data_IF_864445190183
#
_entry.id   IF_864445190183
#
_cell.length_a   1.000
_cell.length_b   1.000
_cell.length_c   1.000
_cell.angle_alpha   90.00
_cell.angle_beta   90.00
_cell.angle_gamma   90.00
#
_symmetry.space_group_name_H-M   'P 1'
#
loop_
_entity.id
_entity.type
_entity.pdbx_description
1 polymer ?
#
# COMPACT_ATOMS: atom_id res chain seq x y z
N UNK A 1 2.49 19.18 -16.30
CA UNK A 1 3.10 17.78 -16.73
C UNK A 1 3.89 17.08 -15.27
N UNK A 2 3.68 15.91 -15.43
CA UNK A 2 4.50 15.59 -14.18
C UNK A 2 6.11 15.56 -14.15
N UNK A 3 6.94 15.74 -13.55
CA UNK A 3 8.26 16.37 -13.59
C UNK A 3 8.75 15.10 -12.56
N UNK A 4 8.98 14.10 -13.39
CA UNK A 4 10.00 13.17 -12.78
C UNK A 4 11.08 13.01 -12.24
N UNK A 5 11.49 12.26 -11.22
CA UNK A 5 13.25 12.24 -10.72
C UNK A 5 13.70 11.80 -11.38
N UNK A 6 15.26 11.63 -11.55
CA UNK A 6 16.10 10.80 -12.42
C UNK A 6 15.60 9.14 -12.77
N UNK A 7 15.55 8.58 -11.78
CA UNK A 7 15.21 7.19 -11.10
C UNK A 7 13.67 6.95 -11.85
N UNK A 8 12.65 7.68 -11.59
CA UNK A 8 11.53 7.64 -12.14
C UNK A 8 11.79 7.99 -13.70
N UNK A 9 12.34 8.93 -14.24
CA UNK A 9 12.31 9.00 -16.12
C UNK A 9 13.18 7.88 -16.03
N UNK A 10 14.12 6.77 -15.61
CA UNK A 10 14.62 5.89 -16.32
C UNK A 10 13.60 4.67 -16.40
N UNK A 11 12.56 4.29 -15.18
CA UNK A 11 11.67 3.26 -15.22
C UNK A 11 10.62 3.54 -16.80
N UNK A 12 9.96 5.00 -16.27
CA UNK A 12 9.35 5.46 -17.56
C UNK A 12 9.94 4.99 -19.10
N UNK A 13 11.11 5.40 -19.43
CA UNK A 13 11.53 5.45 -20.36
C UNK A 13 11.45 3.70 -20.88
N UNK A 14 11.97 2.79 -19.78
CA UNK A 14 12.11 1.75 -19.83
C UNK A 14 11.39 0.85 -20.14
N UNK A 15 9.58 1.37 -19.68
CA UNK A 15 8.45 1.29 -19.59
C UNK A 15 7.92 1.37 -20.99
N UNK A 16 8.57 2.67 -21.79
CA UNK A 16 8.13 2.76 -23.42
C UNK A 16 8.53 2.11 -24.30
N UNK A 17 9.44 1.20 -24.11
CA UNK A 17 10.30 0.28 -24.94
C UNK A 17 9.56 -1.45 -24.55
N UNK A 18 9.30 -1.69 -23.47
CA UNK A 18 8.73 -2.89 -22.87
C UNK A 18 7.43 -3.06 -22.79
N UNK A 19 6.70 -4.19 -22.92
CA UNK A 19 5.41 -4.13 -22.88
C UNK A 19 5.12 -5.18 -21.37
N UNK A 20 6.14 -5.71 -20.91
CA UNK A 20 6.53 -6.54 -19.43
C UNK A 20 7.37 -6.06 -18.77
N UNK A 21 7.16 -5.83 -17.48
CA UNK A 21 8.28 -5.75 -16.34
C UNK A 21 8.55 -5.48 -15.08
N UNK A 22 9.48 -5.39 -14.46
CA UNK A 22 9.58 -5.32 -13.13
C UNK A 22 10.00 -3.97 -12.54
N UNK A 23 9.20 -2.79 -11.78
CA UNK A 23 9.89 -1.77 -11.57
C UNK A 23 10.43 -2.22 -10.09
N UNK A 24 11.74 -2.01 -9.43
CA UNK A 24 11.98 -2.40 -8.01
C UNK A 24 12.64 -1.15 -7.78
N UNK A 25 11.32 -0.09 -6.66
CA UNK A 25 11.95 1.31 -6.19
C UNK A 25 11.67 1.51 -4.90
N UNK A 26 12.10 1.54 -4.38
CA UNK A 26 11.94 1.35 -2.28
C UNK A 26 10.53 2.68 -2.31
N UNK A 27 10.15 2.28 -0.84
CA UNK A 27 8.92 2.90 -0.46
C UNK A 27 9.69 4.50 -0.61
N UNK A 28 8.48 5.33 -0.62
CA UNK A 28 8.92 6.83 -0.98
C UNK A 28 9.77 7.07 -1.75
N UNK A 29 9.90 6.22 -2.62
CA UNK A 29 10.88 6.21 -4.11
C UNK A 29 10.06 6.76 -4.94
N UNK A 30 8.69 6.84 -5.11
CA UNK A 30 7.58 7.66 -6.15
C UNK A 30 6.86 6.72 -7.12
N UNK A 31 6.76 5.00 -7.11
CA UNK A 31 5.82 4.16 -8.32
C UNK A 31 4.62 4.72 -8.16
N UNK A 32 3.69 5.45 -7.78
CA UNK A 32 3.12 6.10 -8.47
C UNK A 32 3.06 6.79 -9.29
N UNK A 33 4.04 8.06 -9.28
CA UNK A 33 3.93 8.85 -10.10
C UNK A 33 4.61 8.28 -11.56
N UNK A 34 5.26 7.13 -11.49
CA UNK A 34 5.59 6.72 -12.83
C UNK A 34 4.66 6.09 -13.09
N UNK A 35 3.54 5.28 -12.69
CA UNK A 35 2.45 4.86 -13.45
C UNK A 35 1.18 5.92 -13.54
N UNK A 36 0.99 6.68 -13.07
CA UNK A 36 0.39 8.13 -13.50
C UNK A 36 1.23 8.70 -14.78
N UNK A 37 2.07 8.74 -15.31
CA UNK A 37 3.07 9.39 -16.21
C UNK A 37 2.77 9.04 -17.48
N UNK A 38 3.40 7.53 -16.91
CA UNK A 38 2.78 6.29 -18.20
C UNK A 38 1.65 5.75 -18.77
N UNK A 39 0.26 5.73 -17.64
CA UNK A 39 -1.26 5.95 -18.09
C UNK A 39 -1.52 7.61 -18.65
N UNK A 40 -1.14 9.02 -18.65
CA UNK A 40 -1.32 9.92 -19.23
C UNK A 40 -0.43 9.40 -20.51
N UNK A 41 0.77 9.23 -20.76
CA UNK A 41 1.10 9.24 -22.00
C UNK A 41 0.39 8.17 -22.62
N UNK A 42 -0.02 7.08 -22.45
CA UNK A 42 -1.08 6.29 -23.20
C UNK A 42 -2.85 6.92 -23.63
N UNK A 43 -3.16 7.52 -22.55
CA UNK A 43 -4.27 8.45 -22.49
C UNK A 43 -3.90 9.53 -24.08
N UNK A 44 -2.70 10.08 -24.25
CA UNK A 44 -2.46 11.04 -25.49
C UNK A 44 -2.58 10.40 -26.60
N UNK A 45 -1.83 9.14 -26.54
CA UNK A 45 -1.88 8.18 -27.63
C UNK A 45 -3.09 7.56 -27.88
N UNK A 46 -3.95 7.33 -27.14
CA UNK A 46 -4.95 6.37 -27.30
C UNK A 46 -6.25 7.02 -28.40
N UNK A 47 -6.50 6.68 -29.12
CA UNK A 47 -7.72 7.35 -29.83
C UNK A 47 -9.10 7.12 -28.87
N UNK A 48 -9.57 5.75 -28.73
CA UNK A 48 -10.59 5.86 -28.13
C UNK A 48 -10.96 4.51 -27.04
N UNK A 49 -11.27 4.47 -25.97
CA UNK A 49 -11.51 2.99 -25.34
C UNK A 49 -10.64 2.14 -24.18
N UNK A 50 -9.35 3.13 -24.11
CA UNK A 50 -8.45 3.02 -23.25
C UNK A 50 -8.88 2.66 -21.78
N UNK A 51 -8.51 0.64 -21.48
CA UNK A 51 -9.01 0.72 -20.30
C UNK A 51 -7.67 0.16 -20.01
N UNK A 52 -7.28 0.81 -18.15
CA UNK A 52 -6.47 0.39 -17.71
C UNK A 52 -7.35 -0.22 -16.26
N UNK A 53 -6.05 -0.68 -15.70
CA UNK A 53 -6.17 -1.55 -13.84
C UNK A 53 -5.19 -1.57 -13.16
N UNK A 54 -5.70 -0.89 -12.24
CA UNK A 54 -4.34 -0.79 -11.26
C UNK A 54 -4.82 -1.63 -9.71
N UNK A 55 -4.09 -2.43 -9.87
CA UNK A 55 -4.23 -3.40 -8.48
C UNK A 55 -3.08 -3.14 -7.29
N UNK A 56 -4.19 -2.86 -6.41
CA UNK A 56 -3.59 -2.63 -4.42
C UNK A 56 -3.86 -3.91 -4.01
N UNK A 57 -2.95 -3.98 -3.00
CA UNK A 57 -3.10 -4.82 -2.04
C UNK A 57 -4.13 -5.23 -1.03
N UNK A 58 -4.88 -3.74 -0.93
CA UNK A 58 -5.84 -3.58 0.35
C UNK A 58 -6.62 -2.32 -0.79
N UNK A 59 -8.13 -2.30 -0.10
CA UNK A 59 -9.18 -1.58 -0.71
C UNK A 59 -8.46 0.25 -0.23
N UNK A 60 -8.01 0.23 1.19
CA UNK A 60 -6.93 1.77 1.55
C UNK A 60 -6.31 2.04 0.69
N UNK A 61 -5.91 0.94 0.05
CA UNK A 61 -4.78 1.40 -0.66
C UNK A 61 -4.78 1.60 -2.25
N UNK A 62 -6.20 0.95 -2.65
CA UNK A 62 -6.93 1.11 -3.99
C UNK A 62 -7.29 2.71 -3.88
N UNK A 63 -8.20 3.23 -2.84
CA UNK A 63 -9.01 4.14 -2.48
C UNK A 63 -7.76 5.51 -2.53
N UNK A 64 -6.17 5.40 -2.16
CA UNK A 64 -5.34 6.68 -2.05
C UNK A 64 -4.89 6.72 -3.28
N UNK A 65 -4.42 5.26 -4.60
CA UNK A 65 -4.10 5.51 -5.37
C UNK A 65 -4.98 6.02 -6.47
N UNK A 66 -6.39 5.93 -6.49
CA UNK A 66 -7.22 6.47 -7.12
C UNK A 66 -7.66 8.03 -6.74
N UNK A 67 -6.92 8.41 -5.55
CA UNK A 67 -7.37 10.00 -5.06
C UNK A 67 -5.82 10.91 -5.72
N UNK A 68 -4.58 9.68 -5.52
CA UNK A 68 -3.42 9.94 -6.17
C UNK A 68 -3.17 10.11 -7.74
N UNK A 69 -3.94 9.52 -8.79
CA UNK A 69 -4.20 9.40 -9.98
C UNK A 69 -5.07 10.49 -10.17
N UNK A 70 -6.20 10.86 -9.51
CA UNK A 70 -7.40 11.78 -9.82
C UNK A 70 -6.76 13.57 -9.95
N UNK A 71 -5.97 13.33 -8.43
CA UNK A 71 -5.00 14.70 -8.52
C UNK A 71 -4.49 15.28 -9.55
N UNK A 72 -4.23 14.50 -10.56
CA UNK A 72 -3.15 14.23 -12.20
C UNK A 72 -3.74 13.79 -13.16
N UNK A 73 -5.28 13.59 -12.94
CA UNK A 73 -5.77 12.93 -14.05
C UNK A 73 -7.08 14.18 -14.45
N UNK A 74 -7.23 15.43 -13.37
CA UNK A 74 -8.34 16.43 -13.81
C UNK A 74 -8.60 17.01 -15.28
N UNK A 75 -7.88 17.11 -15.89
CA UNK A 75 -7.61 17.31 -17.66
C UNK A 75 -8.12 16.31 -18.47
N UNK A 76 -8.21 14.88 -17.96
CA UNK A 76 -8.53 14.20 -18.98
C UNK A 76 -9.90 13.25 -18.75
N UNK A 77 -10.23 13.00 -20.12
CA UNK A 77 -11.92 12.26 -19.69
C UNK A 77 -11.73 10.99 -19.94
N UNK A 78 -11.78 10.38 -18.28
CA UNK A 78 -11.69 8.87 -18.05
C UNK A 78 -12.89 8.69 -17.28
N UNK A 79 -13.47 7.66 -16.90
CA UNK A 79 -14.42 6.92 -16.04
C UNK A 79 -13.93 6.38 -15.39
N UNK A 80 -14.05 6.09 -14.25
CA UNK A 80 -13.33 5.49 -12.86
C UNK A 80 -14.56 4.50 -12.78
N UNK A 81 -14.15 3.30 -12.33
CA UNK A 81 -14.98 2.55 -11.58
C UNK A 81 -13.79 2.07 -10.34
N UNK A 82 -14.90 0.92 -9.44
CA UNK A 82 -13.91 -0.23 -8.60
C UNK A 82 -14.22 -1.82 -8.35
N UNK A 83 -13.46 -2.13 -8.34
CA UNK A 83 -13.67 -3.58 -8.31
C UNK A 83 -13.12 -3.98 -6.73
N UNK A 84 -14.04 -3.63 -6.02
CA UNK A 84 -13.61 -4.38 -4.48
C UNK A 84 -15.28 -4.05 -3.76
N UNK A 85 -15.53 -4.31 -2.16
CA UNK A 85 -16.38 -4.41 -1.33
C UNK A 85 -16.44 -3.35 -0.65
N UNK A 86 -15.54 -2.22 -1.06
CA UNK A 86 -15.35 -1.25 -0.33
C UNK A 86 -16.84 -0.13 -1.03
N UNK A 87 -16.85 1.13 0.20
CA UNK A 87 -17.78 1.96 0.12
C UNK A 87 -16.92 3.15 -0.51
N UNK A 88 -17.18 3.36 -2.01
CA UNK A 88 -16.69 3.96 -2.92
C UNK A 88 -17.85 5.09 -3.45
N UNK A 89 -17.75 6.59 -3.85
CA UNK A 89 -18.57 7.57 -5.03
C UNK A 89 -18.97 7.03 -6.09
N UNK A 90 -17.73 6.50 -6.47
CA UNK A 90 -17.86 5.86 -7.98
C UNK A 90 -18.56 4.73 -8.63
N UNK A 91 -18.54 4.37 -9.51
CA UNK A 91 -19.43 2.79 -9.54
C UNK A 91 -18.67 1.71 -8.94
N UNK A 92 -18.65 0.65 -8.27
CA UNK A 92 -18.11 0.15 -7.66
C UNK A 92 -19.29 -1.39 -8.08
N UNK A 93 -18.47 -2.53 -8.27
CA UNK A 93 -19.14 -4.11 -8.43
C UNK A 93 -18.10 -4.70 -7.59
N UNK A 94 -18.68 -6.08 -7.42
CA UNK A 94 -17.43 -7.42 -7.94
C UNK A 94 -18.72 -8.50 -8.60
N UNK A 95 -19.39 -8.27 -9.35
CA UNK A 95 -20.47 -9.11 -10.15
C UNK A 95 -19.71 -8.64 -11.63
N UNK A 96 -19.24 -9.48 -12.42
CA UNK A 96 -18.38 -9.71 -13.31
C UNK A 96 -19.25 -9.33 -15.00
N UNK A 97 -20.96 -9.47 -14.93
CA UNK A 97 -21.64 -8.93 -15.59
C UNK A 97 -21.87 -7.73 -15.85
N UNK A 98 -21.73 -6.95 -14.41
CA UNK A 98 -22.11 -5.34 -13.89
C UNK A 98 -20.87 -4.58 -14.50
N UNK A 99 -19.71 -5.80 -13.97
CA UNK A 99 -18.27 -5.11 -14.43
C UNK A 99 -18.20 -4.43 -16.20
N UNK A 100 -18.60 -5.58 -16.88
CA UNK A 100 -18.28 -5.98 -18.58
C UNK A 100 -19.31 -4.72 -18.79
N UNK A 101 -20.70 -5.10 -18.48
CA UNK A 101 -21.84 -3.95 -19.12
C UNK A 101 -21.35 -2.26 -18.86
N UNK A 102 -21.02 -2.24 -17.44
CA UNK A 102 -20.18 -0.91 -17.46
C UNK A 102 -19.15 -0.36 -17.78
N UNK A 103 -18.19 -1.28 -18.57
CA UNK A 103 -16.66 -0.96 -19.38
C UNK A 103 -17.54 -0.96 -20.65
N UNK A 104 -18.21 -1.94 -21.38
CA UNK A 104 -17.94 -1.68 -22.74
C UNK A 104 -19.59 -1.43 -23.19
N UNK A 105 -20.14 -1.10 -22.21
CA UNK A 105 -21.42 0.26 -22.82
C UNK A 105 -20.79 1.68 -23.17
N UNK A 106 -19.28 2.19 -23.44
CA UNK A 106 -18.90 3.20 -23.48
C UNK A 106 -17.38 2.79 -24.19
N UNK A 107 -17.57 4.66 -25.23
CA UNK A 107 -16.11 4.35 -25.90
C UNK A 107 -15.27 5.17 -25.26
N UNK A 108 -15.33 5.29 -23.69
CA UNK A 108 -14.39 6.51 -22.85
C UNK A 108 -13.25 5.67 -22.54
N UNK A 109 -12.25 6.41 -22.17
CA UNK A 109 -11.15 5.77 -21.78
C UNK A 109 -11.46 5.35 -20.09
N UNK A 110 -10.86 4.35 -19.16
CA UNK A 110 -11.49 3.88 -18.42
C UNK A 110 -10.34 3.36 -17.64
N UNK A 111 -10.19 3.63 -16.10
CA UNK A 111 -9.49 3.36 -15.07
C UNK A 111 -10.35 2.48 -14.53
N UNK A 112 -10.11 1.34 -13.81
CA UNK A 112 -10.11 0.31 -12.92
C UNK A 112 -9.47 -0.28 -11.61
N UNK A 113 -9.81 0.90 -10.89
CA UNK A 113 -9.48 0.31 -9.12
C UNK A 113 -9.53 -1.22 -8.89
N UNK A 114 -8.70 -1.95 -8.36
CA UNK A 114 -9.15 -3.60 -7.80
C UNK A 114 -8.16 -3.37 -6.49
N UNK A 115 -8.28 -4.97 -5.99
CA UNK A 115 -7.34 -5.07 -5.00
C UNK A 115 -7.07 -6.60 -5.51
N UNK A 116 -5.63 -7.48 -5.12
CA UNK A 116 -5.50 -8.50 -5.32
C UNK A 116 -6.41 -9.85 -5.23
N UNK A 117 -7.13 -9.49 -3.68
CA UNK A 117 -8.39 -10.26 -3.97
C UNK A 117 -9.45 -10.20 -4.51
N UNK A 118 -10.17 -9.33 -5.46
CA UNK A 118 -10.86 -8.59 -6.60
C UNK A 118 -10.68 -9.06 -7.72
N UNK A 119 -9.28 -9.13 -8.22
CA UNK A 119 -8.65 -9.04 -9.36
C UNK A 119 -9.40 -10.37 -10.64
N UNK A 120 -9.77 -11.48 -9.85
CA UNK A 120 -10.32 -12.54 -10.89
C UNK A 120 -11.67 -11.95 -11.12
N UNK A 121 -12.37 -11.00 -10.78
CA UNK A 121 -13.42 -10.49 -10.78
C UNK A 121 -13.51 -9.95 -12.47
N UNK A 122 -12.25 -9.38 -12.40
CA UNK A 122 -11.65 -8.76 -13.97
C UNK A 122 -11.77 -10.03 -14.72
N UNK A 123 -10.69 -10.75 -14.41
CA UNK A 123 -10.57 -11.63 -15.45
C UNK A 123 -11.95 -12.46 -15.78
N UNK A 124 -12.69 -12.80 -14.33
CA UNK A 124 -14.45 -13.39 -15.33
C UNK A 124 -15.15 -12.63 -15.94
N UNK A 125 -14.98 -10.85 -15.92
CA UNK A 125 -15.85 -10.05 -16.80
C UNK A 125 -15.30 -10.27 -18.19
N UNK A 126 -14.11 -10.55 -18.14
CA UNK A 126 -13.59 -11.27 -20.15
C UNK A 126 -13.53 -9.28 -20.64
N UNK A 127 -12.96 -8.55 -19.90
CA UNK A 127 -12.96 -7.58 -20.74
C UNK A 127 -11.66 -7.31 -21.36
N UNK A 128 -11.23 -6.23 -22.40
CA UNK A 128 -10.13 -6.08 -22.86
C UNK A 128 -9.15 -4.83 -21.78
N UNK A 129 -8.27 -5.80 -21.65
CA UNK A 129 -7.37 -4.66 -20.49
C UNK A 129 -5.64 -4.32 -21.47
N UNK A 130 -6.44 -2.94 -21.42
CA UNK A 130 -4.82 -2.43 -22.45
C UNK A 130 -3.49 -2.37 -21.37
N UNK A 131 -3.99 -1.83 -20.69
CA UNK A 131 -2.46 -1.32 -19.59
C UNK A 131 -2.96 -2.04 -18.17
N UNK A 132 -1.98 -2.92 -17.39
CA UNK A 132 -2.08 -3.20 -16.04
C UNK A 132 -1.20 -2.92 -15.28
N UNK A 133 -1.36 -1.99 -13.90
CA UNK A 133 -0.13 -1.83 -12.62
C UNK A 133 -0.59 -2.52 -11.76
N UNK A 134 0.71 -3.26 -11.20
CA UNK A 134 0.50 -3.90 -9.77
C UNK A 134 1.39 -3.19 -9.18
N UNK A 135 0.85 -2.40 -8.30
CA UNK A 135 1.31 -2.31 -6.73
C UNK A 135 1.55 -2.97 -5.85
N UNK A 136 2.55 -2.94 -5.33
CA UNK A 136 3.24 -3.97 -4.05
C UNK A 136 2.90 -5.28 -4.37
N UNK A 137 3.66 -5.57 -6.02
CA UNK A 137 3.28 -6.32 -6.44
C UNK A 137 3.86 -8.16 -6.57
N UNK A 138 5.12 -8.10 -5.27
CA UNK A 138 5.20 -9.25 -4.42
C UNK A 138 3.92 -9.93 -3.88
N UNK A 139 2.82 -9.13 -3.54
CA UNK A 139 1.47 -10.00 -3.23
C UNK A 139 0.96 -10.74 -3.93
N UNK A 140 1.20 -10.66 -5.55
CA UNK A 140 1.32 -11.39 -6.27
C UNK A 140 1.39 -12.78 -6.15
N UNK A 141 2.65 -13.28 -5.60
CA UNK A 141 3.41 -14.36 -5.47
C UNK A 141 2.52 -15.68 -4.46
N UNK A 142 1.85 -14.70 -3.83
CA UNK A 142 0.84 -15.87 -2.82
C UNK A 142 0.36 -16.70 -3.34
N UNK A 143 -0.10 -17.67 -2.78
CA UNK A 143 -0.82 -19.41 -4.16
C UNK A 143 -2.35 -18.47 -3.87
N UNK A 144 -3.17 -17.47 -3.09
CA UNK A 144 -4.50 -17.03 -3.42
C UNK A 144 -4.81 -16.38 -4.22
N UNK A 145 -3.37 -15.12 -4.73
CA UNK A 145 -3.50 -14.43 -5.88
C UNK A 145 -2.93 -14.54 -7.08
N UNK A 146 -1.85 -15.62 -7.26
CA UNK A 146 -1.06 -15.73 -8.15
C UNK A 146 -1.81 -16.32 -9.52
N UNK A 147 -2.67 -16.92 -9.54
CA UNK A 147 -3.72 -17.65 -10.51
C UNK A 147 -4.38 -16.11 -11.29
N UNK A 148 -4.86 -15.36 -10.34
CA UNK A 148 -5.23 -14.08 -11.36
C UNK A 148 -4.39 -13.42 -12.14
N UNK A 149 -3.43 -13.13 -10.87
CA UNK A 149 -2.15 -12.50 -11.44
C UNK A 149 -1.61 -13.33 -13.15
N UNK A 150 -1.39 -14.25 -12.93
CA UNK A 150 -1.36 -15.36 -14.28
C UNK A 150 -1.99 -15.28 -15.88
N UNK A 151 -3.66 -15.13 -15.07
CA UNK A 151 -4.47 -14.79 -15.59
C UNK A 151 -4.26 -13.76 -16.44
N UNK A 152 -4.13 -12.47 -15.76
CA UNK A 152 -4.16 -11.73 -16.35
C UNK A 152 -2.92 -11.05 -16.99
N UNK A 153 -2.00 -11.97 -16.95
CA UNK A 153 -0.53 -11.82 -17.94
C UNK A 153 -1.20 -12.35 -19.73
N UNK A 154 -2.38 -13.16 -19.34
CA UNK A 154 -2.52 -13.38 -21.19
C UNK A 154 -3.74 -12.04 -21.61
N UNK A 155 -4.13 -11.80 -21.17
CA UNK A 155 -5.32 -10.54 -21.33
C UNK A 155 -4.51 -9.44 -21.88
N UNK A 156 -3.92 -8.63 -20.88
CA UNK A 156 -3.53 -7.45 -20.62
C UNK A 156 -2.12 -7.10 -22.02
N UNK A 157 -2.24 -6.09 -22.98
CA UNK A 157 -1.31 -5.62 -23.44
C UNK A 157 -0.27 -5.25 -22.99
N UNK A 158 -0.35 -4.70 -22.17
CA UNK A 158 0.81 -3.80 -20.79
C UNK A 158 0.77 -4.29 -19.58
N UNK A 159 1.92 -5.10 -18.63
CA UNK A 159 1.95 -5.05 -17.46
C UNK A 159 2.83 -4.59 -17.26
N UNK A 160 2.81 -4.46 -15.93
CA UNK A 160 4.22 -3.38 -14.63
C UNK A 160 3.52 -3.76 -13.51
N UNK A 161 4.92 -3.82 -12.92
CA UNK A 161 5.19 -5.20 -11.21
C UNK A 161 5.47 -4.13 -10.95
N UNK A 162 5.24 -3.09 -9.74
CA UNK A 162 6.01 -2.29 -9.05
C UNK A 162 5.88 -2.81 -7.25
N UNK A 163 6.88 -2.97 -6.76
CA UNK A 163 7.41 -3.17 -5.47
C UNK A 163 8.82 -3.00 -4.73
N UNK A 164 8.90 -2.50 -3.87
CA UNK A 164 10.45 -2.51 -3.15
C UNK A 164 11.15 -3.85 -2.42
N UNK A 165 10.32 -4.85 -2.76
CA UNK A 165 10.87 -6.14 -1.78
C UNK A 165 10.10 -7.31 -2.74
N UNK A 166 10.74 -7.75 -3.93
CA UNK A 166 10.50 -8.60 -5.09
C UNK A 166 10.74 -9.82 -3.99
N UNK A 167 9.91 -11.03 -4.32
CA UNK A 167 9.68 -12.31 -3.53
C UNK A 167 10.16 -13.27 -4.86
N UNK A 168 11.36 -13.90 -4.42
CA UNK A 168 12.10 -14.70 -5.37
C UNK A 168 11.18 -16.22 -4.52
N UNK A 169 10.68 -16.87 -5.63
CA UNK A 169 10.05 -18.24 -5.57
C UNK A 169 11.24 -19.42 -5.27
N UNK A 170 11.04 -20.20 -4.18
CA UNK A 170 11.54 -21.36 -3.57
C UNK A 170 10.61 -22.34 -3.70
N UNK A 171 11.16 -23.71 -3.75
CA UNK A 171 10.53 -24.60 -3.67
C UNK A 171 9.09 -25.18 -4.53
N UNK A 172 8.21 -25.54 -3.51
CA UNK A 172 6.60 -25.43 -4.09
C UNK A 172 6.08 -24.24 -4.87
N UNK A 173 6.87 -22.93 -4.60
CA UNK A 173 6.34 -21.41 -4.92
C UNK A 173 7.46 -20.85 -6.40
N UNK A 174 8.21 -21.88 -6.34
CA UNK A 174 9.67 -21.93 -7.63
C UNK A 174 8.53 -20.53 -9.01
N UNK A 175 7.39 -21.44 -9.26
CA UNK A 175 6.76 -20.92 -10.62
C UNK A 175 5.89 -19.25 -10.04
N UNK A 176 5.86 -19.20 -9.11
CA UNK A 176 5.01 -17.84 -8.42
C UNK A 176 5.56 -16.74 -7.99
N UNK A 177 7.00 -16.93 -7.84
CA UNK A 177 8.07 -15.91 -7.71
C UNK A 177 7.91 -14.96 -8.86
N UNK A 178 8.33 -13.92 -8.85
CA UNK A 178 9.08 -12.99 -9.18
C UNK A 178 9.90 -13.07 -10.08
N UNK A 179 10.74 -13.96 -9.96
CA UNK A 179 12.14 -14.20 -10.60
C UNK A 179 11.55 -15.49 -11.87
N UNK A 180 9.97 -15.32 -12.03
CA UNK A 180 9.70 -16.10 -13.44
C UNK A 180 9.12 -14.86 -14.49
N UNK A 181 10.30 -14.35 -15.12
CA UNK A 181 10.40 -13.68 -15.94
C UNK A 181 8.86 -14.04 -17.10
N UNK A 182 8.22 -15.45 -17.46
CA UNK A 182 7.64 -15.28 -18.09
C UNK A 182 5.93 -14.49 -17.78
N UNK A 183 5.78 -14.43 -16.14
CA UNK A 183 4.75 -13.67 -15.70
C UNK A 183 5.49 -12.01 -15.57
N UNK A 184 6.04 -12.26 -14.95
CA UNK A 184 6.44 -10.60 -14.48
C UNK A 184 7.34 -9.87 -15.23
N UNK A 185 7.99 -10.45 -16.40
CA UNK A 185 8.90 -10.00 -17.57
C UNK A 185 10.17 -9.50 -16.56
N UNK A 186 10.98 -9.01 -17.29
CA UNK A 186 12.57 -8.30 -16.86
C UNK A 186 12.37 -7.47 -15.73
N UNK A 187 13.54 -7.22 -14.91
CA UNK A 187 13.42 -5.97 -14.20
C UNK A 187 13.80 -4.75 -15.02
N UNK A 188 12.70 -4.04 -15.29
CA UNK A 188 12.97 -2.29 -16.22
C UNK A 188 13.08 -1.50 -15.40
N UNK A 189 13.57 -1.52 -13.76
CA UNK A 189 14.19 0.16 -13.65
C UNK A 189 14.55 -1.24 -11.89
N UNK A 190 15.58 -0.78 -11.65
CA UNK A 190 15.71 -1.13 -10.19
C UNK A 190 16.94 -0.14 -9.56
N UNK A 191 16.07 0.67 -8.20
CA UNK A 191 16.86 2.29 -7.48
C UNK A 191 16.93 1.45 -6.19
N UNK A 192 18.67 1.99 -6.10
CA UNK A 192 19.15 1.17 -4.63
C UNK A 192 18.41 2.33 -3.94
N UNK A 193 18.27 1.73 -2.76
CA UNK A 193 17.65 2.92 -1.25
C UNK A 193 18.84 3.99 -1.07
N UNK A 194 20.32 3.95 -0.72
CA UNK A 194 21.17 4.52 -1.50
C UNK A 194 21.46 5.44 -1.96
N UNK A 195 20.76 5.53 -3.35
CA UNK A 195 20.41 6.74 -4.36
C UNK A 195 19.98 7.63 -4.36
N UNK A 196 18.92 6.85 -3.21
CA UNK A 196 17.39 7.63 -3.22
C UNK A 196 17.42 8.77 -1.83
N UNK A 197 18.17 7.67 -1.04
CA UNK A 197 19.21 8.59 0.29
C UNK A 197 19.96 10.02 0.05
N UNK A 198 20.84 9.36 -1.01
CA UNK A 198 22.00 10.58 -1.46
C UNK A 198 21.48 11.78 -2.24
N UNK A 199 20.06 11.44 -2.65
CA UNK A 199 19.37 12.97 -3.58
C UNK A 199 18.68 13.08 -2.88
N UNK A 200 18.60 12.96 -1.14
CA UNK A 200 17.16 13.42 -0.22
C UNK A 200 16.13 12.78 -0.48
N UNK A 201 15.91 12.04 -1.04
CA UNK A 201 14.14 11.38 -1.17
C UNK A 201 13.82 10.82 -0.08
N UNK A 202 14.79 9.84 0.50
CA UNK A 202 14.23 9.32 1.53
C UNK A 202 15.36 9.40 3.00
N UNK A 203 14.73 9.16 4.00
CA UNK A 203 15.59 9.49 5.15
C UNK A 203 16.36 8.12 4.93
N UNK A 204 17.48 7.99 5.65
CA UNK A 204 17.91 6.60 6.27
C UNK A 204 17.82 6.43 7.72
N UNK A 205 16.99 4.71 7.23
CA UNK A 205 16.13 4.62 8.74
C UNK A 205 17.40 4.69 10.07
N UNK A 206 17.35 4.87 11.02
CA UNK A 206 18.05 4.29 11.93
C UNK A 206 17.38 3.25 13.33
N UNK A 207 18.17 2.47 12.80
CA UNK A 207 18.06 0.99 13.32
C UNK A 207 18.79 0.97 14.78
N UNK A 208 18.08 1.46 15.92
CA UNK A 208 18.54 0.54 17.21
C UNK A 208 18.19 -0.28 17.93
N UNK A 209 18.68 -1.26 18.08
CA UNK A 209 18.25 -2.29 19.12
C UNK A 209 18.34 -1.78 20.47
N UNK A 210 16.82 -2.64 20.75
CA UNK A 210 16.67 -2.19 22.66
C UNK A 210 16.93 -3.64 23.21
N UNK A 211 17.86 -3.76 24.41
CA UNK A 211 18.20 -4.69 24.95
C UNK A 211 17.22 -4.59 26.25
N UNK A 212 16.83 -6.00 26.83
CA UNK A 212 16.07 -5.52 28.18
C UNK A 212 16.38 -6.73 29.30
N UNK A 213 16.39 -7.22 30.26
CA UNK A 213 16.81 -7.91 31.39
C UNK A 213 15.26 -8.59 31.07
N UNK A 214 14.14 -8.09 31.11
CA UNK A 214 13.16 -8.82 31.20
C UNK A 214 12.42 -9.88 30.76
N UNK A 215 12.31 -11.25 31.21
CA UNK A 215 12.13 -12.36 31.12
C UNK A 215 11.11 -12.49 30.67
N UNK A 216 10.78 -12.55 29.19
CA UNK A 216 9.08 -12.40 28.66
C UNK A 216 8.87 -13.96 28.77
N UNK A 217 7.41 -14.31 29.86
CA UNK A 217 7.02 -15.99 29.79
C UNK A 217 5.34 -15.44 29.43
N UNK A 218 4.80 -16.68 29.33
CA UNK A 218 3.38 -16.62 28.49
C UNK A 218 2.51 -15.90 30.01
N UNK A 219 2.89 -16.28 31.15
CA UNK A 219 2.04 -15.75 32.19
C UNK A 219 2.30 -14.09 32.27
N UNK A 220 3.46 -13.52 32.01
CA UNK A 220 3.68 -11.84 32.00
C UNK A 220 3.82 -11.28 30.84
N UNK A 221 3.78 -12.17 29.82
CA UNK A 221 3.91 -11.95 28.18
C UNK A 221 3.32 -10.17 28.60
N UNK A 222 2.42 -9.86 28.27
CA UNK A 222 1.77 -8.70 28.55
C UNK A 222 2.12 -7.39 28.62
N UNK A 223 2.55 -7.73 30.62
CA UNK A 223 3.54 -6.53 31.54
C UNK A 223 4.75 -6.71 30.59
N UNK A 224 5.53 -7.24 30.28
CA UNK A 224 7.05 -7.53 29.78
C UNK A 224 6.64 -6.52 28.65
N UNK A 225 5.90 -6.65 27.63
CA UNK A 225 5.72 -6.46 26.48
C UNK A 225 5.28 -4.58 26.73
N UNK A 226 4.41 -4.18 27.29
CA UNK A 226 4.09 -3.05 27.82
C UNK A 226 5.28 -2.08 28.44
N UNK A 227 6.10 -2.97 29.38
CA UNK A 227 7.17 -2.83 29.94
C UNK A 227 8.19 -2.52 28.83
N UNK A 228 8.65 -2.94 28.29
CA UNK A 228 9.55 -2.69 26.98
C UNK A 228 9.15 -1.47 26.34
N UNK A 229 7.96 -1.33 25.98
CA UNK A 229 7.16 -0.19 25.36
C UNK A 229 7.89 0.97 26.08
N UNK A 230 7.26 1.31 27.23
CA UNK A 230 7.29 1.98 27.95
C UNK A 230 9.09 2.33 28.54
N UNK A 231 9.63 1.48 28.48
CA UNK A 231 11.20 1.77 28.32
C UNK A 231 11.69 2.60 27.52
N UNK A 232 11.39 1.70 25.83
CA UNK A 232 11.66 2.52 24.66
C UNK A 232 11.33 4.11 24.35
N UNK A 233 10.36 3.96 25.13
CA UNK A 233 10.07 5.77 25.09
C UNK A 233 10.00 6.80 25.80
N UNK A 234 10.72 6.13 27.26
CA UNK A 234 11.46 6.98 28.67
C UNK A 234 12.39 7.14 27.42
N UNK A 235 13.39 6.48 27.03
CA UNK A 235 14.78 6.44 26.18
C UNK A 235 14.83 7.21 24.68
N UNK A 236 13.44 7.98 24.28
CA UNK A 236 13.38 8.62 22.88
C UNK A 236 13.93 10.49 23.74
N UNK A 237 14.28 11.05 22.89
CA UNK A 237 14.85 12.49 23.15
C UNK A 237 14.06 13.51 24.01
N UNK A 238 14.12 13.50 25.22
CA UNK A 238 13.06 14.94 25.72
C UNK A 238 13.49 16.28 24.69
N UNK A 239 11.68 16.72 24.82
CA UNK A 239 11.43 18.00 24.07
C UNK A 239 10.84 18.04 22.83
N UNK A 240 11.20 16.31 21.93
CA UNK A 240 10.57 16.38 20.46
C UNK A 240 9.07 15.77 20.96
N UNK A 241 8.54 15.87 20.24
CA UNK A 241 6.94 15.72 19.70
C UNK A 241 6.77 14.49 19.12
N UNK A 242 7.17 13.21 19.43
CA UNK A 242 7.61 11.81 18.91
C UNK A 242 6.37 11.13 18.29
N UNK A 243 5.72 11.67 17.01
CA UNK A 243 4.73 10.04 16.45
C UNK A 243 5.33 8.65 16.28
N UNK A 244 4.73 7.96 17.14
CA UNK A 244 5.27 6.19 17.33
C UNK A 244 4.24 5.73 16.47
N UNK A 245 4.80 4.90 16.05
CA UNK A 245 4.25 3.50 15.84
C UNK A 245 4.32 2.10 16.14
N UNK A 246 4.04 1.19 16.64
CA UNK A 246 3.70 0.12 17.48
C UNK A 246 3.22 -1.32 16.47
N UNK A 247 4.01 -2.25 16.00
CA UNK A 247 3.28 -2.95 15.23
C UNK A 247 3.49 -4.04 16.18
N UNK A 248 2.37 -4.84 16.64
CA UNK A 248 2.08 -5.67 17.03
C UNK A 248 2.24 -7.25 16.46
N UNK A 249 2.77 -8.56 16.60
CA UNK A 249 2.98 -9.69 16.17
C UNK A 249 1.68 -10.12 15.56
N UNK A 250 0.41 -10.18 16.25
CA UNK A 250 -0.75 -10.41 15.77
C UNK A 250 -2.05 -9.42 16.41
N UNK A 251 -2.92 -9.47 16.02
CA UNK A 251 -4.27 -8.83 17.11
C UNK A 251 -4.21 -9.46 18.44
N UNK A 252 -4.34 -10.60 18.85
CA UNK A 252 -4.05 -11.36 19.99
C UNK A 252 -3.55 -10.68 21.12
N UNK A 253 -2.33 -10.35 20.56
CA UNK A 253 -1.13 -9.76 21.96
C UNK A 253 -1.57 -8.35 21.79
N UNK A 254 -1.82 -7.40 20.33
CA UNK A 254 -2.29 -6.05 20.81
C UNK A 254 -3.12 -6.01 21.32
N UNK A 255 -4.34 -6.54 21.30
CA UNK A 255 -5.48 -6.25 22.17
C UNK A 255 -5.35 -6.47 23.97
N UNK A 256 -4.63 -8.08 24.66
CA UNK A 256 -4.55 -8.02 25.55
C UNK A 256 -3.34 -6.89 26.05
N UNK A 257 -2.23 -6.69 25.26
CA UNK A 257 -2.00 -5.37 25.93
C UNK A 257 -2.25 -4.30 26.48
N UNK A 258 -3.39 -3.72 25.31
CA UNK A 258 -4.00 -2.37 25.86
C UNK A 258 -5.29 -2.38 26.36
N UNK A 259 -5.98 -4.16 26.67
CA UNK A 259 -6.88 -3.92 27.57
C UNK A 259 -6.53 -4.86 29.05
N UNK A 260 -5.53 -5.16 29.11
CA UNK A 260 -5.53 -6.05 30.47
C UNK A 260 -3.66 -5.55 31.20
N UNK A 261 -3.10 -4.55 30.60
CA UNK A 261 -2.26 -3.99 31.12
C UNK A 261 -2.40 -2.24 31.37
N UNK A 262 -1.84 -1.67 32.10
CA UNK A 262 -2.00 0.18 31.86
C UNK A 262 -1.42 0.80 31.30
N UNK A 263 -0.67 0.34 30.08
CA UNK A 263 -0.09 1.08 29.21
C UNK A 263 -1.02 2.36 28.43
N UNK A 264 -1.97 2.03 28.49
CA UNK A 264 -2.90 3.72 28.38
C UNK A 264 -3.12 4.45 29.04
N UNK A 265 -3.06 4.12 30.24
CA UNK A 265 -2.93 5.20 31.22
C UNK A 265 -1.51 5.91 30.92
N UNK A 266 -0.49 5.04 31.54
CA UNK A 266 0.84 5.30 31.27
C UNK A 266 0.98 6.19 29.63
N UNK A 267 0.64 6.12 29.17
CA UNK A 267 1.11 6.47 27.53
C UNK A 267 0.37 7.92 27.48
N UNK A 268 -0.96 8.19 28.64
CA UNK A 268 -1.56 9.40 28.72
C UNK A 268 -0.58 9.88 29.43
N UNK A 269 0.15 9.88 31.02
CA UNK A 269 0.44 10.46 31.64
C UNK A 269 1.90 10.80 31.10
N UNK A 270 2.58 9.88 29.68
CA UNK A 270 3.29 10.55 29.05
C UNK A 270 3.46 11.89 28.05
N UNK A 271 1.78 12.13 28.15
CA UNK A 271 1.05 13.12 27.56
C UNK A 271 1.19 12.88 25.50
N UNK A 272 1.41 11.37 25.60
CA UNK A 272 1.02 10.94 24.07
C UNK A 272 -1.13 10.53 24.13
N UNK A 273 -0.97 10.88 22.86
CA UNK A 273 -2.22 10.42 22.38
C UNK A 273 -2.21 9.30 21.71
N UNK A 274 -3.46 8.35 21.36
CA UNK A 274 -3.37 7.08 21.27
C UNK A 274 -4.17 6.69 20.74
N UNK A 275 -3.94 5.93 19.42
CA UNK A 275 -4.65 5.45 18.01
C UNK A 275 -4.32 4.33 18.26
N UNK A 276 -5.23 3.18 18.17
CA UNK A 276 -4.83 1.62 17.70
C UNK A 276 -6.00 1.63 16.63
N UNK A 277 -5.65 0.52 15.70
CA UNK A 277 -6.57 -0.01 15.03
C UNK A 277 -6.34 -1.88 14.57
N UNK A 278 -7.67 -2.44 13.76
CA UNK A 278 -7.34 -3.85 13.87
C UNK A 278 -8.41 -4.41 12.73
N UNK A 279 -8.53 -5.22 12.15
CA UNK A 279 -9.65 -5.69 11.44
C UNK A 279 -10.60 -5.89 12.15
N UNK A 280 -10.73 -6.61 13.25
CA UNK A 280 -11.15 -7.72 14.48
C UNK A 280 -12.06 -6.49 15.43
N UNK A 281 -11.52 -5.07 15.61
CA UNK A 281 -11.99 -4.41 16.72
C UNK A 281 -12.50 -3.08 16.20
N UNK A 282 -12.06 -3.09 14.80
CA UNK A 282 -11.96 -1.11 14.86
C UNK A 282 -10.61 -0.71 15.09
N UNK A 283 -11.28 0.63 14.66
CA UNK A 283 -10.33 2.08 14.91
C UNK A 283 -11.14 2.71 16.07
N UNK A 284 -9.84 3.19 16.69
CA UNK A 284 -10.29 3.68 18.55
C UNK A 284 -8.99 5.04 18.08
N UNK A 285 -9.54 6.18 18.71
CA UNK A 285 -8.50 7.17 18.92
C UNK A 285 -8.79 7.77 20.30
N UNK A 286 -8.03 7.94 21.17
CA UNK A 286 -8.13 8.29 22.92
C UNK A 286 -9.16 7.05 23.34
N UNK A 287 -9.52 5.94 22.94
CA UNK A 287 -10.23 4.71 23.59
C UNK A 287 -11.58 5.37 23.03
N UNK A 288 -11.89 5.91 22.38
CA UNK A 288 -12.90 6.22 21.86
C UNK A 288 -13.36 5.62 20.06
N UNK A 289 -14.22 4.59 20.04
CA UNK A 289 -14.43 4.05 18.84
C UNK A 289 -14.77 4.89 17.52
N UNK A 290 -14.00 4.90 16.63
CA UNK A 290 -14.31 5.40 15.01
C UNK A 290 -14.39 5.00 14.56
N UNK A 291 -15.10 6.02 13.09
CA UNK A 291 -14.92 4.81 11.66
C UNK A 291 -13.77 5.14 11.06
N UNK A 292 -13.27 4.01 10.19
CA UNK A 292 -12.14 4.00 9.44
C UNK A 292 -11.66 5.24 9.07
N UNK A 293 -12.26 6.13 8.21
CA UNK A 293 -12.41 7.22 7.26
C UNK A 293 -11.92 8.09 8.41
N UNK A 294 -12.47 8.56 9.43
CA UNK A 294 -11.91 9.44 10.48
C UNK A 294 -10.74 9.24 11.44
N UNK A 295 -10.48 8.28 11.43
CA UNK A 295 -9.38 7.68 11.80
C UNK A 295 -7.96 7.91 11.19
N UNK A 296 -8.13 7.46 9.80
CA UNK A 296 -6.99 7.79 8.63
C UNK A 296 -6.79 9.43 8.13
N UNK A 297 -8.05 10.52 8.37
CA UNK A 297 -7.93 11.53 8.28
C UNK A 297 -7.26 12.01 9.66
N UNK A 298 -7.75 11.70 10.87
CA UNK A 298 -7.06 11.95 12.05
C UNK A 298 -5.40 11.80 11.92
N UNK A 299 -4.59 10.36 11.64
CA UNK A 299 -3.82 10.46 11.68
C UNK A 299 -2.97 11.67 10.46
N UNK A 300 -3.46 11.60 9.32
CA UNK A 300 -2.95 12.23 8.44
C UNK A 300 -2.73 13.58 9.30
N UNK A 301 -3.63 14.07 10.02
CA UNK A 301 -3.50 15.17 10.27
C UNK A 301 -2.64 15.55 11.35
N UNK A 302 -2.74 14.83 12.25
CA UNK A 302 -1.69 14.19 13.31
C UNK A 302 -0.07 14.48 12.38
N UNK A 303 -0.27 13.48 11.52
CA UNK A 303 1.18 12.75 11.20
C UNK A 303 1.51 14.39 10.61
N UNK A 304 0.69 15.32 9.87
CA UNK A 304 1.57 16.66 9.58
C UNK A 304 1.73 17.80 10.03
N UNK A 305 0.82 17.62 11.57
CA UNK A 305 1.47 18.29 12.97
C UNK A 305 2.35 18.42 14.02
N UNK A 306 3.48 19.51 13.53
CA UNK A 306 4.60 19.20 14.60
C UNK A 306 4.65 19.34 16.11
N UNK A 307 3.76 19.45 16.67
CA UNK A 307 3.35 19.89 18.28
C UNK A 307 2.61 18.73 18.32
N UNK A 308 2.26 17.36 17.53
CA UNK A 308 1.02 16.20 18.17
C UNK A 308 2.53 15.22 18.44
N UNK A 309 1.75 15.12 19.57
CA UNK A 309 2.72 13.46 20.32
C UNK A 309 1.58 12.43 20.11
N UNK A 310 2.10 11.25 19.29
CA UNK A 310 0.77 9.84 19.64
C UNK A 310 1.77 9.05 19.22
N UNK A 311 1.01 8.30 19.71
CA UNK A 311 1.52 6.22 19.63
C UNK A 311 0.10 5.72 19.08
N UNK A 312 0.62 5.07 17.72
CA UNK A 312 -0.57 4.36 17.54
C UNK A 312 0.07 2.60 17.19
N UNK A 313 -0.84 1.78 17.51
CA UNK A 313 -0.92 0.93 17.59
C UNK A 313 -1.50 -0.16 16.52
N UNK A 314 -0.93 -1.21 15.97
CA UNK A 314 -1.46 -1.89 14.67
C UNK A 314 -0.80 -3.37 14.97
N UNK A 315 -2.00 -4.16 13.78
CA UNK A 315 -0.93 -5.23 13.12
C UNK A 315 -1.71 -5.42 11.87
N UNK A 316 -0.24 -5.38 11.17
CA UNK A 316 -0.99 -5.52 9.86
C UNK A 316 -1.70 -4.70 8.75
N UNK A 317 -2.02 -3.68 9.31
CA UNK A 317 -3.29 -2.74 8.56
C UNK A 317 -2.45 -1.20 7.84
N UNK A 318 -1.46 -1.50 9.14
CA UNK A 318 -0.65 -0.25 8.60
C UNK A 318 0.82 -0.43 8.03
N UNK A 319 0.97 -2.09 7.62
CA UNK A 319 2.28 -2.33 7.60
C UNK A 319 2.77 -1.73 5.44
N UNK A 320 1.67 -1.68 4.94
CA UNK A 320 2.20 -1.68 3.72
C UNK A 320 1.12 0.11 3.05
N UNK A 321 2.26 1.05 2.42
CA UNK A 321 1.60 1.76 1.32
C UNK A 321 0.27 2.80 1.99
N UNK A 322 0.32 3.08 3.36
CA UNK A 322 -0.21 4.11 4.20
C UNK A 322 1.04 5.50 4.05
N UNK A 323 0.21 6.47 3.71
CA UNK A 323 1.18 7.93 3.24
C UNK A 323 0.61 8.26 5.28
N UNK A 324 1.58 8.53 5.86
CA UNK A 324 1.47 9.60 6.86
C UNK A 324 2.67 10.42 7.00
N UNK A 325 2.45 11.51 6.81
CA UNK A 325 3.00 12.69 6.71
C UNK A 325 3.83 13.25 7.74
#
# INVERSE_FOLDING_TARGET
MIQLQPHQQRAFDNMQSEDCGQILIPTGGGKTYIMIADLKEQLRTAYSGLISVVVAPRILLSNQLHSEFSEHLVDEDVRISHVHSGEVKEFSSTNAEEIADYVNNNDSHHIIYTTYHSLHRIVDADIPIHNIYFDEAHNGTSKHFFEAVLATSKYANRRYYFTATPRIGRGQSKERGMDNNRVYGNILEQTAAAELIQSGKIVPPLVVPFDTDLVRERINAHDVDRENVINILESLEEGKNHKVLIAAPNTKVLWRMLSQTSIINDLKLMGYDIMHITSKHGAYINQQKVRRDKFFNTLTNWGADDNKRFVIFHYSILSEGINVP
#
